data_IF_805861204048
#
_entry.id   IF_805861204048
#
_cell.length_a   1.000
_cell.length_b   1.000
_cell.length_c   1.000
_cell.angle_alpha   90.00
_cell.angle_beta   90.00
_cell.angle_gamma   90.00
#
_symmetry.space_group_name_H-M   'P 1'
#
loop_
_entity.id
_entity.type
_entity.pdbx_description
1 polymer ?
#
# COMPACT_ATOMS: atom_id res chain seq x y z
N UNK A 1 15.24 5.56 -3.58
CA UNK A 1 14.76 6.95 -2.52
C UNK A 1 15.75 7.78 -3.16
N UNK A 2 16.57 8.08 -4.08
CA UNK A 2 17.56 8.94 -4.42
C UNK A 2 16.91 10.47 -4.38
N UNK A 3 15.97 10.89 -4.31
CA UNK A 3 15.06 12.27 -4.50
C UNK A 3 14.08 12.44 -2.86
N UNK A 4 14.42 11.97 -1.73
CA UNK A 4 13.46 12.52 -0.67
C UNK A 4 14.93 12.66 0.35
N UNK A 5 15.02 14.18 0.49
CA UNK A 5 15.67 14.29 1.51
C UNK A 5 15.56 14.13 3.03
N UNK A 6 14.30 13.69 3.35
CA UNK A 6 13.73 13.40 4.39
C UNK A 6 13.31 12.68 5.25
N UNK A 7 13.18 11.10 4.08
CA UNK A 7 12.49 10.23 4.21
C UNK A 7 13.67 9.08 3.76
N UNK A 8 14.17 8.23 4.63
CA UNK A 8 14.80 6.57 4.19
C UNK A 8 14.14 6.12 4.56
N UNK A 9 14.90 4.76 4.01
CA UNK A 9 14.22 3.18 3.78
C UNK A 9 13.84 2.83 5.65
N UNK A 10 14.51 3.25 6.27
CA UNK A 10 13.73 2.46 7.65
C UNK A 10 12.66 3.19 8.18
N UNK A 11 12.19 4.34 7.79
CA UNK A 11 10.78 5.16 7.27
C UNK A 11 9.79 4.39 6.76
N UNK A 12 10.37 4.18 5.57
CA UNK A 12 9.49 2.86 4.69
C UNK A 12 8.98 1.63 5.43
N UNK A 13 10.26 1.02 5.86
CA UNK A 13 9.80 0.03 5.97
C UNK A 13 8.72 -0.36 7.38
N UNK A 14 8.75 1.13 8.66
CA UNK A 14 8.14 0.81 9.32
C UNK A 14 6.34 1.91 9.03
N UNK A 15 6.41 2.57 7.82
CA UNK A 15 4.83 2.95 7.25
C UNK A 15 4.91 1.55 6.32
N UNK A 16 5.03 0.64 5.97
CA UNK A 16 4.60 -0.35 4.88
C UNK A 16 4.10 -1.51 6.16
N UNK A 17 4.80 -1.73 7.10
CA UNK A 17 4.80 -2.85 8.09
C UNK A 17 3.44 -2.26 9.45
N UNK A 18 3.09 -0.73 9.93
CA UNK A 18 2.12 -0.05 9.79
C UNK A 18 0.91 -0.11 8.97
N UNK A 19 0.74 -0.28 7.70
CA UNK A 19 -0.25 -0.59 6.89
C UNK A 19 -0.74 -1.85 5.98
N UNK A 20 0.61 -3.17 7.02
CA UNK A 20 0.21 -4.42 6.97
C UNK A 20 -0.85 -4.67 8.51
N UNK A 21 -0.94 -4.14 9.01
CA UNK A 21 -1.31 -4.23 10.64
C UNK A 21 -2.76 -3.22 9.91
N UNK A 22 -2.72 -2.53 9.71
CA UNK A 22 -4.60 -2.21 9.03
C UNK A 22 -5.14 -2.76 7.62
N UNK A 23 -4.28 -3.48 7.54
CA UNK A 23 -4.55 -4.66 6.22
C UNK A 23 -5.42 -5.42 7.18
N UNK A 24 -5.02 -6.33 7.93
CA UNK A 24 -5.32 -7.10 8.67
C UNK A 24 -6.41 -6.92 9.66
N UNK A 25 -6.63 -5.43 10.13
CA UNK A 25 -7.58 -4.97 11.40
C UNK A 25 -9.02 -5.05 10.44
N UNK A 26 -9.18 -4.36 9.26
CA UNK A 26 -9.66 -4.22 8.23
C UNK A 26 -10.04 -5.28 7.03
N UNK A 27 -9.21 -6.35 7.54
CA UNK A 27 -9.57 -7.73 6.77
C UNK A 27 -9.68 -7.21 5.49
N UNK A 28 -8.85 -6.62 4.77
CA UNK A 28 -7.99 -6.08 3.47
C UNK A 28 -7.98 -7.47 2.26
N UNK A 29 -7.58 -7.48 1.21
CA UNK A 29 -7.69 -8.28 0.12
C UNK A 29 -5.60 -8.02 0.42
N UNK A 30 -4.99 -8.91 0.54
CA UNK A 30 -3.63 -8.61 0.38
C UNK A 30 -2.79 -8.21 -1.14
N UNK A 31 -3.66 -8.21 -2.29
CA UNK A 31 -3.74 -7.24 -3.45
C UNK A 31 -3.69 -6.18 -3.02
N UNK A 32 -4.87 -5.61 -1.98
CA UNK A 32 -4.64 -3.94 -1.92
C UNK A 32 -3.83 -3.90 -1.39
N UNK A 33 -3.15 -4.63 -0.10
CA UNK A 33 -1.62 -3.99 0.36
C UNK A 33 -0.76 -4.12 -0.59
N UNK A 34 -0.61 -5.12 -1.58
CA UNK A 34 0.61 -4.74 -2.31
C UNK A 34 0.66 -3.81 -3.40
N UNK A 35 -0.86 -2.78 -4.09
CA UNK A 35 -0.78 -2.12 -4.79
C UNK A 35 -0.65 -0.85 -3.90
N UNK A 36 -1.53 -0.91 -2.59
CA UNK A 36 -0.89 1.01 -1.62
C UNK A 36 0.26 0.98 -1.57
N UNK A 37 1.37 -0.39 -1.42
CA UNK A 37 2.73 -0.07 -1.34
C UNK A 37 3.14 0.36 -2.46
N UNK A 38 3.00 -0.26 -3.72
CA UNK A 38 3.52 0.31 -5.03
C UNK A 38 2.70 1.65 -5.64
N UNK A 39 2.21 2.11 -5.00
CA UNK A 39 1.32 3.68 -5.14
C UNK A 39 2.60 4.60 -4.44
N UNK A 40 2.84 4.15 -3.02
CA UNK A 40 3.48 4.97 -2.59
C UNK A 40 4.81 4.65 -3.18
N UNK A 41 5.45 3.81 -3.72
CA UNK A 41 6.97 3.79 -4.17
C UNK A 41 6.69 4.78 -5.61
N UNK A 42 5.61 4.71 -6.22
CA UNK A 42 5.73 5.62 -7.16
C UNK A 42 5.44 6.78 -6.86
N UNK A 43 4.58 7.22 -5.99
CA UNK A 43 4.66 8.62 -5.63
C UNK A 43 5.73 9.49 -5.01
N UNK A 44 6.97 8.60 -3.80
CA UNK A 44 7.59 8.99 -3.58
C UNK A 44 9.40 9.03 -4.72
N UNK A 45 9.03 8.37 -6.19
CA UNK A 45 10.23 8.62 -6.75
C UNK A 45 9.63 9.98 -7.57
N UNK A 46 8.17 10.40 -7.70
CA UNK A 46 8.05 11.60 -8.55
C UNK A 46 7.79 12.91 -7.21
N UNK A 47 7.72 12.65 -6.49
CA UNK A 47 7.06 13.61 -5.14
C UNK A 47 7.93 13.77 -4.01
N UNK A 48 8.83 14.85 -3.78
CA UNK A 48 9.27 15.01 -2.16
C UNK A 48 8.35 14.95 -0.74
N UNK A 49 8.50 14.38 -0.09
CA UNK A 49 7.67 14.27 1.06
C UNK A 49 8.45 14.01 2.31
N UNK A 50 7.84 15.22 3.13
CA UNK A 50 8.20 15.69 4.76
C UNK A 50 7.88 14.59 5.77
N UNK A 51 8.97 14.00 6.18
CA UNK A 51 8.59 12.74 7.43
C UNK A 51 7.06 12.95 8.19
N UNK A 52 6.46 14.08 8.68
CA UNK A 52 5.34 14.25 9.03
C UNK A 52 4.16 13.81 8.15
N UNK A 53 4.42 13.98 6.84
CA UNK A 53 3.29 13.84 6.30
C UNK A 53 3.38 11.94 5.25
N UNK A 54 3.99 11.68 5.74
CA UNK A 54 4.42 9.89 5.33
C UNK A 54 3.05 9.17 5.48
N UNK A 55 3.30 8.66 6.80
CA UNK A 55 1.93 8.14 7.62
C UNK A 55 0.50 8.82 6.37
N UNK A 56 0.09 10.11 6.25
CA UNK A 56 -0.88 10.62 5.69
C UNK A 56 -1.22 10.53 4.07
N UNK A 57 0.31 9.87 3.58
CA UNK A 57 0.64 9.44 2.11
C UNK A 57 0.08 7.83 2.23
N UNK A 58 0.71 6.94 3.36
CA UNK A 58 0.32 5.53 3.18
C UNK A 58 -1.61 5.45 3.37
N UNK A 59 -1.85 6.23 4.20
CA UNK A 59 -3.46 6.03 4.66
C UNK A 59 -4.27 6.74 3.31
N UNK A 60 -3.61 7.76 2.46
CA UNK A 60 -4.45 7.37 1.09
C UNK A 60 -4.02 6.88 0.08
N UNK A 61 -3.04 6.00 0.27
CA UNK A 61 -2.78 5.11 -0.80
C UNK A 61 -3.66 3.79 -0.48
N UNK A 62 -3.74 3.48 0.84
CA UNK A 62 -4.77 2.42 1.31
C UNK A 62 -5.90 2.53 0.89
N UNK A 63 -6.61 3.80 1.40
CA UNK A 63 -7.58 4.54 0.63
C UNK A 63 -7.80 4.06 -1.20
N UNK A 64 -7.55 4.39 -1.51
CA UNK A 64 -7.16 4.36 -3.19
C UNK A 64 -7.27 2.95 -3.51
N UNK A 65 -6.20 1.99 -2.72
CA UNK A 65 -6.54 0.69 -3.11
C UNK A 65 -7.39 -0.07 -2.63
N UNK A 66 -8.10 -0.08 -1.05
CA UNK A 66 -9.23 -0.37 -1.32
C UNK A 66 -10.87 -0.19 -1.83
N UNK A 67 -10.52 0.71 -2.50
CA UNK A 67 -11.21 1.60 -3.52
C UNK A 67 -11.66 0.62 -4.98
N UNK A 68 -9.98 0.38 -4.96
CA UNK A 68 -9.51 -0.42 -6.43
C UNK A 68 -10.01 -1.59 -6.43
N UNK A 69 -9.57 -2.29 -5.00
CA UNK A 69 -9.37 -3.55 -5.23
C UNK A 69 -10.87 -4.46 -4.56
N UNK A 70 -11.21 -3.55 -3.67
CA UNK A 70 -12.26 -4.21 -2.55
C UNK A 70 -13.47 -4.45 -2.86
N UNK A 71 -14.71 -5.41 -2.82
CA UNK A 71 -15.89 -5.13 -3.45
C UNK A 71 -16.54 -4.65 -2.41
N UNK A 72 -16.23 -4.37 -0.52
CA UNK A 72 -16.82 -3.68 0.21
C UNK A 72 -15.75 -2.93 0.93
N UNK A 73 -15.38 -1.48 0.20
CA UNK A 73 -13.83 -0.28 1.07
C UNK A 73 -14.63 -0.05 2.33
N UNK A 74 -13.39 0.10 2.82
CA UNK A 74 -13.58 1.10 4.45
C UNK A 74 -14.03 2.16 3.97
N UNK A 75 -14.62 2.45 5.08
CA UNK A 75 -15.51 4.22 4.57
C UNK A 75 -14.22 4.84 4.87
N UNK A 76 -14.10 6.67 4.63
CA UNK A 76 -13.00 7.10 4.72
C UNK A 76 -12.69 7.91 6.24
N UNK A 77 -14.20 7.30 7.09
CA UNK A 77 -14.07 7.98 8.86
C UNK A 77 -13.15 6.68 9.11
N UNK A 78 -13.17 5.03 8.74
CA UNK A 78 -12.25 4.22 9.56
C UNK A 78 -10.76 4.50 9.19
N UNK A 79 -10.56 5.20 8.14
CA UNK A 79 -9.21 5.57 7.45
C UNK A 79 -8.64 6.48 8.80
N UNK A 80 -9.23 7.75 9.20
CA UNK A 80 -9.19 8.79 9.67
C UNK A 80 -9.06 8.20 11.33
N UNK A 81 -10.35 7.33 12.18
CA UNK A 81 -9.73 6.80 12.72
C UNK A 81 -8.34 5.76 13.24
N UNK A 82 -8.33 4.88 12.43
CA UNK A 82 -6.81 4.69 12.48
C UNK A 82 -5.54 5.26 12.48
N UNK A 83 -5.18 6.15 12.11
CA UNK A 83 -4.48 6.95 12.52
C UNK A 83 -4.46 7.67 13.92
N UNK A 84 -5.35 7.28 14.37
CA UNK A 84 -5.70 8.14 15.89
C UNK A 84 -5.91 9.98 15.62
N UNK A 85 -6.50 9.97 15.09
CA UNK A 85 -7.60 11.37 14.52
C UNK A 85 -6.44 12.18 14.03
N UNK A 86 -4.99 11.91 13.80
CA UNK A 86 -3.94 12.50 13.66
C UNK A 86 -4.01 13.33 12.22
N UNK A 87 -5.12 12.79 11.39
CA UNK A 87 -5.45 13.46 9.78
C UNK A 87 -6.57 13.82 9.94
N UNK A 88 -7.54 14.79 9.34
CA UNK A 88 -8.92 15.23 9.10
C UNK A 88 -9.11 14.28 7.52
N UNK A 89 -10.59 14.36 7.68
CA UNK A 89 -11.33 13.41 6.39
C UNK A 89 -10.66 14.27 4.98
N UNK A 90 -10.64 15.58 5.25
CA UNK A 90 -10.13 16.62 4.10
C UNK A 90 -8.68 16.69 3.64
N UNK A 91 -8.26 16.46 4.66
CA UNK A 91 -6.39 15.85 4.54
C UNK A 91 -6.74 15.05 3.75
N UNK A 92 -7.04 13.70 4.08
CA UNK A 92 -7.05 12.38 3.25
C UNK A 92 -7.42 12.76 2.04
N UNK A 93 -8.77 13.48 1.81
CA UNK A 93 -9.04 13.79 0.22
C UNK A 93 -8.56 14.02 -0.25
N UNK A 94 -7.77 15.03 0.13
CA UNK A 94 -6.95 16.16 -0.66
C UNK A 94 -5.49 15.18 -1.04
N UNK A 95 -4.98 14.65 0.01
CA UNK A 95 -3.84 13.37 -0.29
C UNK A 95 -4.17 12.60 -1.34
N UNK A 96 -5.70 12.25 -0.99
CA UNK A 96 -6.12 11.48 -2.53
C UNK A 96 -5.90 11.71 -4.17
N UNK A 97 -6.68 13.26 -3.88
CA UNK A 97 -6.84 13.83 -5.59
C UNK A 97 -5.24 13.63 -5.92
N UNK A 98 -4.13 14.24 -5.00
CA UNK A 98 -2.67 14.40 -5.18
C UNK A 98 -2.30 13.09 -5.98
N UNK A 99 -2.17 12.19 -5.23
CA UNK A 99 -2.24 10.77 -5.79
C UNK A 99 -2.46 10.09 -6.66
N UNK A 100 -3.78 10.57 -7.03
CA UNK A 100 -4.58 9.92 -7.82
C UNK A 100 -3.46 10.63 -9.63
N UNK A 101 -3.73 12.41 -9.34
CA UNK A 101 -2.94 13.24 -10.31
C UNK A 101 -1.67 12.55 -10.54
N UNK A 102 -0.69 12.18 -9.74
CA UNK A 102 0.77 11.98 -9.48
C UNK A 102 0.54 11.13 -10.46
N UNK A 103 0.40 9.70 -9.71
CA UNK A 103 0.21 8.59 -10.65
C UNK A 103 -0.91 8.59 -12.11
N UNK A 104 -1.33 9.25 -12.88
CA UNK A 104 -1.73 9.60 -13.94
C UNK A 104 -3.04 8.55 -14.04
N UNK A 105 -3.95 8.32 -12.84
CA UNK A 105 -4.94 7.40 -12.71
C UNK A 105 -4.41 5.96 -13.37
N UNK A 106 -3.06 5.54 -13.40
CA UNK A 106 -2.41 4.88 -13.90
C UNK A 106 -2.29 3.98 -12.04
N UNK A 107 -3.86 3.17 -11.94
CA UNK A 107 -3.87 2.31 -10.55
C UNK A 107 -3.73 0.45 -10.80
N UNK A 108 -3.45 0.42 -12.40
CA UNK A 108 -3.07 -1.32 -12.44
C UNK A 108 -2.00 -1.43 -12.67
N UNK A 109 -1.95 -2.05 -11.60
CA UNK A 109 0.02 -2.55 -11.42
C UNK A 109 -0.44 -4.12 -11.15
N UNK A 110 0.56 -5.14 -12.10
CA UNK A 110 0.35 -6.43 -11.76
C UNK A 110 1.51 -6.61 -10.51
N UNK A 111 0.50 -7.06 -9.63
CA UNK A 111 1.47 -7.30 -8.52
C UNK A 111 2.31 -9.32 -8.52
N UNK A 112 3.32 -9.38 -7.44
CA UNK A 112 4.04 -9.91 -7.61
C UNK A 112 3.14 -11.38 -7.29
N UNK A 113 1.51 -11.18 -6.25
CA UNK A 113 0.78 -12.42 -5.34
C UNK A 113 0.49 -12.34 -6.92
N UNK A 114 -0.44 -11.55 -7.66
CA UNK A 114 -1.42 -12.04 -8.89
C UNK A 114 -0.44 -12.73 -10.06
N UNK A 115 0.95 -12.79 -9.88
CA UNK A 115 2.18 -13.49 -11.26
C UNK A 115 1.68 -14.95 -10.10
N UNK A 116 2.32 -14.98 -8.73
CA UNK A 116 1.93 -16.26 -7.97
C UNK A 116 0.46 -16.95 -7.71
N UNK A 117 -0.43 -16.17 -7.76
CA UNK A 117 -1.74 -17.21 -8.23
C UNK A 117 -2.00 -17.47 -9.54
N UNK A 118 -1.55 -17.00 -10.43
CA UNK A 118 -1.68 -17.27 -12.04
C UNK A 118 -0.70 -18.71 -12.03
N UNK A 119 0.69 -18.46 -11.87
CA UNK A 119 1.54 -19.90 -11.92
C UNK A 119 0.82 -20.87 -10.80
N UNK A 120 -0.10 -20.57 -10.10
CA UNK A 120 -0.09 -21.64 -8.94
C UNK A 120 -1.81 -21.88 -9.75
N UNK A 121 -2.20 -21.57 -10.27
CA UNK A 121 -3.18 -22.22 -10.61
C UNK A 121 -2.95 -22.72 -11.89
N UNK A 122 -2.41 -22.24 -13.04
CA UNK A 122 -1.54 -23.33 -14.19
C UNK A 122 -0.64 -24.60 -13.92
N UNK A 123 0.16 -24.37 -12.47
CA UNK A 123 1.04 -25.65 -12.51
C UNK A 123 0.72 -26.44 -11.60
N UNK A 124 -0.90 -26.32 -10.77
CA UNK A 124 -1.13 -27.27 -9.57
C UNK A 124 -0.52 -27.66 -8.67
N UNK A 125 -0.24 -25.97 -8.21
CA UNK A 125 1.00 -25.73 -7.33
C UNK A 125 0.37 -26.34 -5.84
N UNK A 126 1.08 -26.83 -5.02
CA UNK A 126 0.23 -27.38 -3.69
C UNK A 126 0.33 -26.02 -2.68
N UNK A 127 -0.78 -26.12 -2.31
CA UNK A 127 -1.29 -24.88 -1.38
C UNK A 127 0.00 -24.47 -0.47
N UNK A 128 0.60 -25.54 -0.02
CA UNK A 128 1.48 -25.00 1.01
C UNK A 128 2.31 -24.32 0.47
N UNK A 129 3.16 -24.59 -0.76
CA UNK A 129 4.00 -23.67 -1.14
C UNK A 129 3.53 -22.43 -2.11
N UNK A 130 2.04 -22.49 -2.08
CA UNK A 130 1.41 -20.77 -2.49
C UNK A 130 1.55 -20.00 -1.12
N UNK A 131 1.55 -20.48 -0.19
CA UNK A 131 1.19 -19.46 0.90
C UNK A 131 2.66 -19.75 1.53
N UNK A 132 4.05 -20.43 2.02
CA UNK A 132 4.76 -19.57 1.56
C UNK A 132 5.45 -18.96 0.89
N UNK A 133 5.15 -18.93 -0.10
CA UNK A 133 5.53 -17.55 -1.56
C UNK A 133 4.75 -16.20 -1.32
N UNK A 134 3.63 -16.30 -0.57
CA UNK A 134 2.75 -15.10 0.02
C UNK A 134 3.33 -14.86 1.35
N UNK A 135 3.84 -15.32 1.81
CA UNK A 135 4.33 -14.95 2.98
C UNK A 135 5.91 -13.89 3.00
N UNK A 136 6.29 -14.64 2.22
CA UNK A 136 7.64 -14.03 1.35
C UNK A 136 7.70 -12.97 1.02
N UNK A 137 6.46 -12.85 0.16
CA UNK A 137 6.51 -11.54 -0.40
C UNK A 137 6.02 -10.51 0.25
N UNK A 138 5.12 -11.05 1.99
CA UNK A 138 4.67 -9.75 2.06
C UNK A 138 5.84 -9.22 3.20
N UNK A 139 7.21 -10.29 3.23
CA UNK A 139 8.29 -9.86 4.43
C UNK A 139 9.13 -9.09 3.26
N UNK A 140 8.98 -9.24 2.35
CA UNK A 140 9.84 -8.52 0.72
C UNK A 140 9.34 -6.98 0.85
N UNK A 141 8.23 -6.72 0.97
CA UNK A 141 7.69 -5.67 0.79
C UNK A 141 8.21 -4.52 1.75
N UNK A 142 8.54 -5.50 2.85
CA UNK A 142 9.20 -4.35 3.99
C UNK A 142 10.23 -4.37 3.96
N UNK A 143 11.29 -5.05 3.43
CA UNK A 143 12.92 -5.42 3.13
C UNK A 143 13.52 -4.94 2.14
N UNK A 144 12.56 -4.72 1.08
CA UNK A 144 13.26 -3.79 -0.61
C UNK A 144 12.54 -2.32 -0.60
N UNK A 145 13.14 -1.62 -0.05
CA UNK A 145 13.76 -0.21 -0.80
C UNK A 145 13.76 0.01 -2.31
N UNK A 146 13.00 0.01 -3.10
CA UNK A 146 13.37 0.31 -4.32
C UNK A 146 14.13 1.56 -4.78
#
# INVERSE_FOLDING_TARGET
>A
MKKQPDINDSMRAILVDWLVEVSEEYRLQSETLCLAVNYIDRFLSFMSVVRAKLQLVGTAAMFIASKYEEIYPPEITEFVYITDDTYTKQQVLRMEKLLLKVLSFDLCAPSALSFINLYSAMMSIPEKIKFMAQVNIKSLFITCAC
#
